data_IF_985037480457
#
_entry.id   IF_985037480457
#
_cell.length_a   1.000
_cell.length_b   1.000
_cell.length_c   1.000
_cell.angle_alpha   90.00
_cell.angle_beta   90.00
_cell.angle_gamma   90.00
#
_symmetry.space_group_name_H-M   'P 1'
#
loop_
_entity.id
_entity.type
_entity.pdbx_description
1 polymer ?
#
# COMPACT_ATOMS: atom_id res chain seq x y z
N UNK A 1 26.59 2.86 -23.73
CA UNK A 1 26.69 4.26 -22.90
C UNK A 1 28.00 4.07 -22.36
N UNK A 2 28.62 4.68 -22.13
CA UNK A 2 30.91 4.70 -22.33
C UNK A 2 30.40 4.54 -20.18
N UNK A 3 31.76 4.46 -20.20
CA UNK A 3 32.36 4.47 -18.51
C UNK A 3 31.67 5.16 -17.63
N UNK A 4 31.89 6.39 -18.41
CA UNK A 4 31.67 7.57 -17.69
C UNK A 4 30.13 7.97 -17.66
N UNK A 5 29.63 7.62 -18.48
CA UNK A 5 28.07 7.71 -18.55
C UNK A 5 27.78 6.93 -17.29
N UNK A 6 28.09 5.24 -17.14
CA UNK A 6 27.68 4.72 -16.15
C UNK A 6 28.44 5.51 -14.39
N UNK A 7 29.39 5.89 -14.87
CA UNK A 7 29.64 6.87 -13.42
C UNK A 7 29.04 8.05 -12.84
N UNK A 8 28.39 8.45 -14.13
CA UNK A 8 27.38 9.62 -13.86
C UNK A 8 26.16 9.20 -13.11
N UNK A 9 25.77 7.98 -14.10
CA UNK A 9 24.16 7.74 -12.94
C UNK A 9 24.69 6.80 -11.66
N UNK A 10 25.21 6.02 -11.10
CA UNK A 10 26.05 5.17 -10.12
C UNK A 10 26.12 6.59 -9.09
N UNK A 11 26.95 7.55 -9.44
CA UNK A 11 26.59 8.89 -8.71
C UNK A 11 25.64 9.93 -8.18
N UNK A 12 24.37 9.72 -9.34
CA UNK A 12 23.33 10.30 -9.16
C UNK A 12 21.81 9.44 -8.38
N UNK A 13 22.06 8.26 -8.46
CA UNK A 13 21.19 7.38 -8.23
C UNK A 13 20.45 7.39 -6.69
N UNK A 14 21.83 7.76 -5.55
CA UNK A 14 21.11 7.64 -4.33
C UNK A 14 22.03 8.74 -3.34
N UNK A 15 21.09 9.80 -3.39
CA UNK A 15 21.63 10.88 -3.33
C UNK A 15 21.31 11.17 -1.38
N UNK A 16 20.64 10.44 -0.77
CA UNK A 16 20.84 10.44 0.54
C UNK A 16 20.13 8.96 1.09
N UNK A 17 19.59 9.33 2.82
CA UNK A 17 18.96 8.11 3.44
C UNK A 17 17.62 7.95 2.75
N UNK A 18 16.77 6.59 2.98
CA UNK A 18 15.87 6.28 2.32
C UNK A 18 15.90 4.92 1.76
N UNK A 19 14.54 4.27 1.50
CA UNK A 19 14.70 2.98 0.66
C UNK A 19 14.43 3.63 -0.88
N UNK A 20 14.52 2.59 -2.05
CA UNK A 20 14.23 2.76 -3.71
C UNK A 20 12.94 3.65 -3.52
N UNK A 21 12.83 4.74 -4.31
CA UNK A 21 11.35 5.40 -4.26
C UNK A 21 10.51 4.89 -5.16
N UNK A 22 10.85 4.44 -6.05
CA UNK A 22 9.46 3.83 -7.27
C UNK A 22 8.90 2.83 -5.95
N UNK A 23 7.71 2.33 -6.58
CA UNK A 23 6.68 1.08 -6.14
C UNK A 23 7.40 -0.41 -6.00
N UNK A 24 8.54 -0.41 -5.36
CA UNK A 24 9.13 -1.47 -5.45
C UNK A 24 8.36 -2.28 -3.91
N UNK A 25 9.42 -3.20 -3.70
CA UNK A 25 8.89 -3.84 -2.21
C UNK A 25 8.62 -3.05 -1.31
N UNK A 26 9.98 -2.16 -0.86
CA UNK A 26 9.83 -1.21 0.14
C UNK A 26 8.14 -0.24 -0.22
N UNK A 27 8.21 0.71 -0.53
CA UNK A 27 6.77 1.36 -0.89
C UNK A 27 5.34 0.69 -1.32
N UNK A 28 5.87 -0.87 -1.56
CA UNK A 28 4.83 -1.34 -1.72
C UNK A 28 4.22 -2.29 0.13
N UNK A 29 5.13 -2.61 0.95
CA UNK A 29 5.11 -3.15 1.86
C UNK A 29 4.66 -1.70 3.21
N UNK A 30 5.44 -0.98 2.60
CA UNK A 30 4.92 0.43 3.44
C UNK A 30 3.41 0.68 3.62
N UNK A 31 2.84 1.14 2.00
CA UNK A 31 1.78 1.19 1.58
C UNK A 31 0.55 -0.03 2.31
N UNK A 32 0.74 -1.59 1.90
CA UNK A 32 0.68 -2.21 2.61
C UNK A 32 0.06 -2.52 4.19
N UNK A 33 1.15 -1.75 5.09
CA UNK A 33 0.97 -0.93 6.17
C UNK A 33 -0.17 -0.14 7.13
N UNK A 34 -0.02 0.18 5.80
CA UNK A 34 -1.19 1.97 6.38
C UNK A 34 -2.37 0.88 5.66
N UNK A 35 -2.46 0.23 4.69
CA UNK A 35 -4.12 -0.79 4.19
C UNK A 35 -4.28 -1.38 5.31
N UNK A 36 -3.70 -2.25 5.97
CA UNK A 36 -3.92 -3.39 7.25
C UNK A 36 -4.28 -2.66 8.23
N UNK A 37 -4.25 -1.50 8.25
CA UNK A 37 -4.16 -0.20 9.44
C UNK A 37 -3.22 -0.80 10.89
N UNK A 38 -2.15 -1.09 10.16
CA UNK A 38 -0.83 -1.62 11.12
C UNK A 38 0.20 0.05 10.64
N UNK A 39 -0.17 0.90 10.22
CA UNK A 39 0.46 2.31 10.05
C UNK A 39 -0.39 3.49 10.22
N UNK A 40 0.05 4.19 10.53
CA UNK A 40 -0.94 5.30 11.12
C UNK A 40 -1.44 5.82 9.55
N UNK A 41 -2.55 6.64 8.76
CA UNK A 41 -2.98 7.42 7.97
C UNK A 41 -1.75 8.03 7.15
N UNK A 42 -1.32 8.03 6.39
CA UNK A 42 -0.26 8.89 5.60
C UNK A 42 0.99 8.77 5.94
N UNK A 43 1.36 8.04 7.31
CA UNK A 43 2.92 7.84 7.30
C UNK A 43 3.51 6.93 6.22
N UNK A 44 3.36 6.55 5.15
CA UNK A 44 4.07 5.60 4.15
C UNK A 44 5.00 6.58 2.99
N UNK A 45 4.31 7.64 2.75
CA UNK A 45 4.46 8.32 1.75
C UNK A 45 5.58 9.30 1.71
N UNK A 46 5.52 10.25 3.16
CA UNK A 46 6.24 11.14 3.40
C UNK A 46 7.68 10.89 3.19
N UNK A 47 9.07 11.32 2.47
CA UNK A 47 10.16 10.81 2.11
C UNK A 47 11.08 10.80 3.38
N UNK A 48 12.27 10.08 3.51
CA UNK A 48 12.92 9.81 4.71
C UNK A 48 13.46 10.93 5.44
N UNK A 49 13.81 12.25 4.72
CA UNK A 49 14.70 13.16 5.23
C UNK A 49 13.48 14.02 5.71
N UNK A 50 12.21 13.70 5.34
CA UNK A 50 11.08 14.98 5.52
C UNK A 50 10.86 14.36 7.37
N UNK A 51 10.93 16.10 7.45
CA UNK A 51 10.40 15.93 9.51
C UNK A 51 8.85 15.42 9.47
N UNK A 52 8.04 15.34 8.59
CA UNK A 52 6.66 15.02 9.07
C UNK A 52 7.06 13.13 9.56
N UNK A 53 8.14 12.73 9.30
CA UNK A 53 8.17 11.31 9.51
C UNK A 53 8.93 10.82 11.49
N UNK A 54 9.56 12.41 11.87
CA UNK A 54 9.80 12.43 12.93
C UNK A 54 8.40 12.48 14.20
N UNK A 55 7.42 13.27 12.92
CA UNK A 55 5.95 13.10 13.61
C UNK A 55 5.53 12.28 13.91
N UNK A 56 5.08 11.11 12.68
CA UNK A 56 4.32 10.25 12.77
C UNK A 56 5.10 9.33 13.80
N UNK A 57 6.57 9.41 13.91
CA UNK A 57 7.05 8.73 14.67
C UNK A 57 6.37 8.74 16.20
N UNK A 58 6.58 9.89 16.52
CA UNK A 58 6.29 10.31 18.38
C UNK A 58 4.90 10.12 18.06
N UNK A 59 3.79 9.88 16.57
CA UNK A 59 2.42 9.68 17.19
C UNK A 59 2.06 7.83 17.26
N UNK A 60 2.84 7.78 16.72
CA UNK A 60 2.93 5.77 16.85
C UNK A 60 2.87 5.69 18.52
N UNK A 61 4.37 6.70 18.68
CA UNK A 61 4.35 5.92 20.42
C UNK A 61 3.29 6.18 21.47
N UNK A 62 2.34 7.39 20.93
CA UNK A 62 1.32 7.82 21.46
C UNK A 62 -0.20 6.74 20.96
N UNK A 63 -0.03 6.46 19.50
CA UNK A 63 -0.98 5.48 19.58
C UNK A 63 -1.00 3.96 19.88
N UNK A 64 0.47 3.21 20.08
CA UNK A 64 0.68 2.27 21.10
C UNK A 64 0.20 2.06 22.50
N UNK A 65 0.26 3.34 23.40
CA UNK A 65 -0.34 3.31 24.39
C UNK A 65 -1.72 3.57 24.19
N UNK A 66 -2.66 4.39 23.41
CA UNK A 66 -3.78 3.91 23.66
C UNK A 66 -4.64 2.48 23.14
N UNK A 67 -3.65 1.69 22.07
CA UNK A 67 -4.22 0.44 21.70
C UNK A 67 -3.86 -0.27 23.35
N UNK A 68 -3.13 -0.08 24.03
CA UNK A 68 -2.73 -1.01 25.27
C UNK A 68 -4.15 -0.63 26.34
N UNK A 69 -4.42 0.69 26.28
CA UNK A 69 -5.18 1.28 27.09
C UNK A 69 -6.92 1.11 26.86
N UNK A 70 -6.89 1.17 25.58
CA UNK A 70 -8.12 0.09 24.77
C UNK A 70 -8.56 -1.47 25.02
N UNK A 71 -7.13 -2.19 25.01
CA UNK A 71 -7.09 -3.69 24.71
C UNK A 71 -7.03 -4.43 23.64
N UNK A 72 -6.81 -3.23 22.85
CA UNK A 72 -6.80 -3.66 20.52
C UNK A 72 -5.50 -4.52 20.89
N UNK A 73 -5.38 -5.67 20.25
CA UNK A 73 -4.22 -6.06 19.86
C UNK A 73 -3.76 -6.08 18.36
N UNK A 74 -2.62 -6.33 17.37
CA UNK A 74 -2.61 -6.86 16.80
C UNK A 74 -3.83 -7.30 15.60
N UNK A 75 -4.22 -8.89 16.21
CA UNK A 75 -4.95 -9.74 15.58
C UNK A 75 -6.40 -9.24 15.41
N UNK A 76 -6.75 -8.22 16.24
CA UNK A 76 -8.00 -7.52 16.69
C UNK A 76 -8.01 -6.49 15.08
N UNK A 77 -6.69 -6.05 14.47
CA UNK A 77 -6.35 -4.94 13.50
C UNK A 77 -6.38 -6.05 12.27
N UNK A 78 -5.84 -6.76 12.46
CA UNK A 78 -5.41 -7.68 10.56
C UNK A 78 -6.16 -9.23 11.26
N UNK A 79 -7.40 -8.53 10.14
CA UNK A 79 -8.79 -9.47 9.68
C UNK A 79 -8.40 -10.08 8.28
N UNK A 80 -9.31 -10.61 7.92
CA UNK A 80 -9.78 -10.95 6.51
C UNK A 80 -9.64 -10.42 5.54
N UNK A 81 -10.63 -8.99 6.30
CA UNK A 81 -10.88 -7.94 5.18
C UNK A 81 -9.77 -6.96 5.64
N UNK A 82 -8.99 -6.66 6.43
CA UNK A 82 -7.84 -5.71 6.51
C UNK A 82 -6.94 -6.30 5.01
N UNK A 83 -6.57 -7.78 5.62
CA UNK A 83 -5.87 -8.11 4.05
C UNK A 83 -6.50 -7.69 2.94
N UNK A 84 -7.43 -7.86 3.03
CA UNK A 84 -8.52 -7.93 1.27
C UNK A 84 -8.22 -6.48 1.07
N UNK A 85 -8.21 -5.26 2.19
CA UNK A 85 -8.05 -3.72 1.80
C UNK A 85 -6.28 -3.84 1.53
N UNK A 86 -5.43 -4.49 1.96
CA UNK A 86 -4.22 -4.73 1.63
C UNK A 86 -3.58 -4.93 0.07
N UNK A 87 -4.35 -5.91 -0.61
CA UNK A 87 -4.44 -6.40 -1.62
C UNK A 87 -5.02 -5.35 -2.40
N UNK A 88 -5.74 -4.70 -2.09
CA UNK A 88 -6.59 -3.80 -3.34
C UNK A 88 -5.95 -2.73 -3.48
N UNK A 89 -5.18 -1.86 -2.54
CA UNK A 89 -4.13 -1.34 -2.24
C UNK A 89 -2.83 -1.83 -3.32
N UNK A 90 -1.99 -2.49 -3.16
CA UNK A 90 -1.42 -3.61 -3.96
C UNK A 90 -1.75 -3.26 -5.41
N UNK A 91 -2.89 -3.75 -5.68
CA UNK A 91 -3.30 -3.62 -6.87
C UNK A 91 -3.64 -2.65 -7.50
N UNK A 92 -3.77 -1.30 -6.92
CA UNK A 92 -4.11 0.10 -7.18
C UNK A 92 -3.06 0.52 -7.71
N UNK A 93 -1.93 0.22 -6.72
CA UNK A 93 -0.54 0.96 -7.15
C UNK A 93 0.63 0.38 -8.29
N UNK A 94 -0.47 -0.86 -8.76
CA UNK A 94 0.45 -1.84 -9.31
C UNK A 94 1.69 -1.81 -8.74
N UNK A 95 1.75 -2.58 -7.81
CA UNK A 95 2.76 -2.84 -6.35
C UNK A 95 3.45 -4.13 -6.91
N UNK A 96 4.77 -4.36 -6.09
CA UNK A 96 5.61 -5.68 -6.36
C UNK A 96 4.98 -7.43 -6.40
N UNK A 97 5.06 -8.18 -6.96
CA UNK A 97 4.49 -9.16 -6.64
C UNK A 97 5.18 -10.09 -5.51
N UNK A 98 6.55 -9.45 -5.13
CA UNK A 98 6.71 -9.84 -3.42
C UNK A 98 5.83 -9.44 -2.17
N UNK A 99 4.85 -8.93 -2.39
CA UNK A 99 3.73 -8.52 -1.61
C UNK A 99 3.23 -9.31 -1.33
N UNK A 100 2.63 -10.50 -2.56
CA UNK A 100 2.10 -11.88 -2.09
C UNK A 100 2.72 -12.89 -1.24
N UNK A 101 3.99 -12.85 -1.41
CA UNK A 101 4.85 -13.36 -0.88
C UNK A 101 4.46 -13.04 1.11
N UNK A 102 4.46 -11.74 1.06
CA UNK A 102 4.86 -11.17 2.44
C UNK A 102 3.27 -11.09 3.01
N UNK A 103 3.07 -10.79 2.27
CA UNK A 103 0.71 -11.02 2.86
C UNK A 103 0.85 -12.37 3.26
N UNK A 104 0.54 -13.47 2.31
CA UNK A 104 0.77 -14.74 2.67
C UNK A 104 0.84 -15.11 4.06
N UNK A 105 2.61 -14.88 4.46
CA UNK A 105 3.33 -14.92 5.83
C UNK A 105 2.69 -14.30 6.97
N UNK A 106 2.59 -12.49 6.57
CA UNK A 106 1.67 -12.30 7.38
C UNK A 106 0.35 -12.61 7.93
N UNK A 107 -0.30 -12.87 7.13
CA UNK A 107 -1.72 -13.80 7.26
C UNK A 107 -1.83 -14.69 8.46
N UNK A 108 -0.55 -15.65 7.72
CA UNK A 108 -0.66 -17.03 8.63
C UNK A 108 0.11 -16.82 9.64
N UNK A 109 1.02 -15.56 10.05
CA UNK A 109 1.65 -15.63 11.66
C UNK A 109 -0.05 -15.01 12.43
N UNK A 110 -0.89 -14.22 11.65
CA UNK A 110 -1.99 -13.46 12.31
C UNK A 110 -3.29 -14.40 12.65
N UNK A 111 -2.89 -15.68 11.83
CA UNK A 111 -3.89 -16.71 11.69
C UNK A 111 -5.23 -16.83 11.28
N UNK A 112 -4.89 -16.00 9.86
CA UNK A 112 -6.11 -15.47 8.79
C UNK A 112 -5.64 -16.40 7.90
N UNK A 113 -6.86 -16.77 7.08
CA UNK A 113 -7.25 -17.86 6.26
C UNK A 113 -6.78 -16.70 4.81
N UNK A 114 -5.52 -16.67 4.48
CA UNK A 114 -5.17 -16.00 2.94
C UNK A 114 -5.04 -17.14 2.02
N UNK A 115 -5.59 -16.93 1.04
CA UNK A 115 -4.97 -17.95 -0.55
C UNK A 115 -5.03 -16.66 -1.86
N UNK A 116 -3.87 -17.69 -2.31
CA UNK A 116 -3.60 -17.30 -3.56
C UNK A 116 -4.59 -16.68 -4.64
N UNK A 117 -5.70 -17.84 -4.33
CA UNK A 117 -7.33 -17.35 -5.13
C UNK A 117 -7.90 -16.16 -4.75
N UNK A 118 -7.54 -15.44 -3.88
CA UNK A 118 -7.52 -14.04 -3.15
C UNK A 118 -7.44 -13.16 -3.83
N UNK A 119 -6.03 -13.18 -4.31
CA UNK A 119 -5.14 -11.83 -4.98
C UNK A 119 -5.82 -11.92 -6.32
N UNK A 120 -6.14 -13.00 -7.41
CA UNK A 120 -6.94 -12.62 -8.62
C UNK A 120 -8.65 -12.55 -7.72
N UNK A 121 -9.42 -12.68 -7.43
CA UNK A 121 -10.47 -12.56 -6.88
C UNK A 121 -10.33 -10.99 -6.91
N UNK A 122 -9.68 -10.14 -5.88
CA UNK A 122 -9.45 -8.75 -5.97
C UNK A 122 -8.91 -8.12 -6.92
N UNK A 123 -7.87 -8.65 -7.86
CA UNK A 123 -7.72 -7.99 -8.76
C UNK A 123 -8.70 -7.92 -9.96
N UNK A 124 -9.15 -8.97 -10.21
CA UNK A 124 -10.73 -8.65 -11.20
C UNK A 124 -11.33 -7.24 -10.76
N UNK A 125 -11.17 -6.93 -9.76
CA UNK A 125 -12.37 -5.82 -9.22
C UNK A 125 -11.31 -4.51 -9.40
N UNK A 126 -9.71 -4.42 -9.15
CA UNK A 126 -9.64 -2.94 -8.37
C UNK A 126 -8.83 -2.55 -10.20
N UNK A 127 -9.05 -1.52 -10.43
CA UNK A 127 -8.03 -0.57 -11.46
C UNK A 127 -6.73 -0.33 -10.90
N UNK A 128 -5.49 -0.51 -11.60
CA UNK A 128 -4.13 -0.03 -11.54
C UNK A 128 -4.28 1.70 -11.89
N UNK A 129 -3.97 2.20 -10.98
CA UNK A 129 -4.03 4.01 -10.77
C UNK A 129 -3.10 4.41 -10.41
N UNK A 130 -1.97 3.70 -10.42
CA UNK A 130 -0.54 4.66 -9.60
C UNK A 130 0.06 4.54 -10.85
N UNK A 131 0.48 5.70 -11.46
CA UNK A 131 1.68 5.93 -12.86
C UNK A 131 2.64 5.89 -12.59
N UNK A 132 2.92 4.40 -11.62
CA UNK A 132 4.44 4.93 -10.74
C UNK A 132 5.84 3.58 -11.27
N UNK A 133 6.85 4.24 -11.04
CA UNK A 133 7.68 3.07 -11.40
C UNK A 133 7.56 1.67 -10.70
N UNK A 134 8.09 0.57 -11.24
CA UNK A 134 8.52 0.46 -12.96
C UNK A 134 8.28 0.54 -13.44
N UNK A 135 6.49 0.27 -13.51
CA UNK A 135 5.43 0.38 -14.65
C UNK A 135 5.31 1.97 -15.47
N UNK A 136 5.34 2.78 -14.60
CA UNK A 136 5.36 4.06 -14.65
C UNK A 136 6.07 5.18 -14.88
N UNK A 137 5.86 6.52 -14.72
CA UNK A 137 7.09 7.55 -14.51
C UNK A 137 6.70 8.28 -13.49
N UNK A 138 6.06 8.08 -12.27
CA UNK A 138 6.53 8.78 -10.82
C UNK A 138 7.39 8.03 -10.01
N UNK A 139 7.26 8.22 -8.34
CA UNK A 139 8.12 7.80 -7.78
C UNK A 139 7.05 8.21 -6.18
N UNK A 140 7.33 7.80 -5.26
CA UNK A 140 6.53 7.67 -3.88
C UNK A 140 6.26 8.81 -3.45
N UNK A 141 7.61 10.11 -3.79
CA UNK A 141 7.90 11.30 -3.89
C UNK A 141 6.87 12.46 -4.50
N UNK A 142 6.48 12.05 -5.34
CA UNK A 142 5.17 12.26 -5.89
C UNK A 142 3.60 11.68 -5.34
N UNK A 143 3.56 10.59 -5.11
CA UNK A 143 2.47 10.60 -3.97
C UNK A 143 2.33 11.08 -2.78
N UNK A 144 3.30 11.26 -2.55
CA UNK A 144 3.20 11.98 -1.32
C UNK A 144 2.93 13.77 -1.41
N UNK A 145 2.72 13.86 -2.63
CA UNK A 145 2.82 15.50 -3.08
C UNK A 145 1.28 15.49 -3.68
N UNK A 146 0.80 14.16 -3.69
CA UNK A 146 -0.65 14.41 -4.56
C UNK A 146 -1.63 13.85 -3.08
N UNK A 147 -1.46 14.05 -1.93
CA UNK A 147 -2.05 13.20 -0.54
C UNK A 147 -1.84 11.78 0.02
N UNK A 148 -0.69 11.39 -0.96
CA UNK A 148 -0.31 9.95 -0.30
C UNK A 148 -1.01 8.78 -0.74
N UNK A 149 -1.11 8.23 0.08
CA UNK A 149 -1.74 6.47 0.34
C UNK A 149 -3.00 6.59 0.54
N UNK A 150 -3.65 7.37 1.65
CA UNK A 150 -4.88 7.91 2.26
C UNK A 150 -5.78 8.22 0.95
N UNK A 151 -5.07 8.77 -0.28
CA UNK A 151 -6.06 9.19 -1.68
C UNK A 151 -6.95 8.28 -2.02
N UNK A 152 -5.67 7.41 -2.04
CA UNK A 152 -5.86 5.88 -2.98
C UNK A 152 -6.95 5.46 -1.83
N UNK A 153 -6.66 5.26 -0.45
CA UNK A 153 -7.51 4.27 0.00
C UNK A 153 -8.87 4.97 0.08
N UNK A 154 -9.41 6.24 -0.03
CA UNK A 154 -11.00 6.71 0.39
C UNK A 154 -10.92 6.54 -1.46
N UNK A 155 -10.43 6.65 -2.36
CA UNK A 155 -11.09 6.09 -3.57
C UNK A 155 -11.45 5.10 -3.73
N UNK A 156 -10.60 4.06 -3.19
CA UNK A 156 -11.22 2.69 -3.03
C UNK A 156 -12.16 2.51 -2.39
N UNK A 157 -12.31 2.92 -1.32
CA UNK A 157 -13.33 2.94 -0.31
C UNK A 157 -14.62 3.68 -0.85
N UNK A 158 -15.12 4.77 -1.65
CA UNK A 158 -15.77 5.04 -2.20
C UNK A 158 -16.37 4.48 -3.29
N UNK A 159 -15.56 3.66 -4.05
CA UNK A 159 -16.11 2.79 -5.01
C UNK A 159 -16.24 1.05 -4.08
N UNK A 160 -16.06 1.03 -3.04
CA UNK A 160 -16.70 -0.29 -2.66
C UNK A 160 -16.00 -1.27 -2.76
N UNK A 161 -14.55 -1.14 -3.09
CA UNK A 161 -13.10 -1.85 -3.38
C UNK A 161 -12.55 -2.23 -1.84
N UNK A 162 -12.75 -0.90 -0.70
CA UNK A 162 -12.20 -1.51 0.34
C UNK A 162 -13.19 -1.29 1.97
N UNK A 163 -12.76 -2.52 2.46
CA UNK A 163 -13.40 -2.62 3.58
C UNK A 163 -12.82 -1.49 4.72
N UNK A 164 -14.63 -0.75 5.42
CA UNK A 164 -14.15 0.48 6.30
C UNK A 164 -14.04 0.32 7.27
N UNK A 165 -14.78 -0.45 7.70
CA UNK A 165 -15.22 -0.96 9.18
C UNK A 165 -14.27 -1.78 9.62
N UNK A 166 -12.42 -2.41 9.17
CA UNK A 166 -11.57 -2.32 9.88
C UNK A 166 -11.42 -1.69 10.59
N UNK A 167 -10.68 -2.32 12.25
CA UNK A 167 -9.66 -1.73 13.26
C UNK A 167 -8.31 -1.32 12.57
N UNK A 168 -7.86 -0.01 13.09
CA UNK A 168 -6.36 -0.08 12.70
C UNK A 168 -5.73 0.73 14.12
N UNK A 169 -4.47 0.91 14.06
CA UNK A 169 -3.62 1.05 14.89
C UNK A 169 -3.94 2.76 15.47
N UNK A 170 -5.07 3.18 14.93
CA UNK A 170 -5.38 4.60 15.83
C UNK A 170 -6.79 4.62 16.72
N UNK A 171 -7.25 3.23 16.63
CA UNK A 171 -7.91 3.32 17.48
C UNK A 171 -9.16 3.25 16.94
N UNK A 172 -9.26 3.35 15.92
CA UNK A 172 -10.85 3.61 14.61
C UNK A 172 -10.96 3.48 13.51
N UNK A 173 -11.81 3.07 12.79
CA UNK A 173 -12.03 2.07 11.95
C UNK A 173 -11.42 2.92 10.86
N UNK A 174 -11.19 2.31 9.52
CA UNK A 174 -10.31 2.78 8.91
C UNK A 174 -11.38 3.78 7.83
N UNK A 175 -12.48 3.95 7.87
CA UNK A 175 -13.46 4.89 7.20
C UNK A 175 -13.29 6.01 8.00
N UNK A 176 -13.40 5.72 9.52
CA UNK A 176 -13.45 7.04 10.44
C UNK A 176 -12.24 8.00 10.04
N UNK A 177 -11.08 6.81 9.84
CA UNK A 177 -9.96 8.03 9.98
C UNK A 177 -9.82 8.56 8.68
N UNK A 178 -10.18 7.76 7.61
CA UNK A 178 -10.28 8.49 6.17
C UNK A 178 -10.74 9.73 6.10
N UNK A 179 -12.19 9.71 6.97
CA UNK A 179 -12.98 10.70 6.84
C UNK A 179 -12.75 12.04 7.59
N UNK A 180 -12.18 11.74 8.57
CA UNK A 180 -11.46 12.64 9.45
C UNK A 180 -10.72 13.34 8.65
N UNK A 181 -9.83 13.12 7.23
CA UNK A 181 -8.36 13.70 6.74
C UNK A 181 -9.16 14.63 5.55
N UNK A 182 -8.58 15.86 5.69
CA UNK A 182 -8.70 16.59 4.32
C UNK A 182 -8.02 15.96 3.10
N UNK A 183 -8.44 15.13 2.71
CA UNK A 183 -7.65 14.31 1.55
C UNK A 183 -8.19 15.04 0.28
N UNK A 184 -7.09 15.40 -1.33
CA UNK A 184 -7.43 15.70 -2.30
C UNK A 184 -8.46 14.55 -3.34
N UNK A 185 -9.04 14.94 -3.88
CA UNK A 185 -9.26 14.24 -5.15
C UNK A 185 -7.86 13.62 -5.62
N UNK A 186 -8.28 12.51 -6.54
CA UNK A 186 -7.40 12.21 -7.12
C UNK A 186 -6.83 12.69 -8.60
N UNK A 187 -5.38 12.95 -8.31
CA UNK A 187 -4.87 14.02 -9.02
C UNK A 187 -4.78 13.96 -10.83
N UNK A 188 -5.01 12.60 -11.25
CA UNK A 188 -5.41 12.03 -12.83
C UNK A 188 -4.05 12.10 -13.29
N UNK A 189 -2.94 12.15 -12.55
CA UNK A 189 -1.59 11.98 -13.68
C UNK A 189 -0.73 11.25 -12.53
N UNK A 190 -0.67 11.42 -11.25
CA UNK A 190 0.45 10.77 -10.61
C UNK A 190 -0.17 9.07 -10.03
N UNK A 191 -2.30 9.72 -9.69
CA UNK A 191 -2.84 8.83 -9.33
C UNK A 191 -3.83 8.77 -10.56
N UNK A 192 -4.53 7.91 -11.64
CA UNK A 192 -4.95 8.03 -12.12
C UNK A 192 -6.24 7.75 -11.62
N UNK A 193 -7.65 8.34 -12.13
CA UNK A 193 -8.70 8.58 -11.61
C UNK A 193 -9.67 7.23 -12.33
N UNK A 194 -10.52 6.94 -11.24
CA UNK A 194 -11.41 5.34 -10.69
C UNK A 194 -11.56 5.40 -12.75
N UNK A 195 -12.21 6.52 -13.68
CA UNK A 195 -12.72 6.19 -14.68
C UNK A 195 -11.90 6.14 -15.88
N UNK A 196 -10.75 6.64 -15.70
CA UNK A 196 -9.35 6.21 -16.39
C UNK A 196 -8.26 5.76 -16.06
N UNK A 197 -8.45 4.28 -15.58
CA UNK A 197 -7.16 3.71 -15.25
C UNK A 197 -6.15 3.51 -15.91
N UNK A 198 -5.41 3.04 -15.97
CA UNK A 198 -4.28 2.16 -16.23
C UNK A 198 -4.07 0.95 -16.76
N UNK A 199 -4.56 0.10 -15.64
CA UNK A 199 -5.26 -0.87 -16.61
C UNK A 199 -6.91 -1.16 -15.65
N UNK A 200 -7.77 -1.93 -16.47
CA UNK A 200 -8.94 -1.95 -15.81
C UNK A 200 -8.99 -2.94 -14.55
N UNK A 201 -8.06 -3.57 -14.60
CA UNK A 201 -7.53 -5.11 -13.35
C UNK A 201 -6.30 -4.62 -12.63
N UNK A 202 -5.77 -5.28 -11.98
CA UNK A 202 -4.55 -4.63 -10.60
C UNK A 202 -3.33 -5.49 -11.97
N UNK A 203 -2.31 -5.01 -11.27
CA UNK A 203 -1.07 -5.58 -11.90
C UNK A 203 -0.64 -6.95 -11.70
N UNK A 204 -1.63 -7.59 -11.26
CA UNK A 204 -0.72 -9.06 -10.89
C UNK A 204 -1.83 -10.18 -11.14
N UNK A 205 -1.62 -11.15 -11.57
CA UNK A 205 -2.71 -12.57 -11.75
C UNK A 205 -1.53 -13.36 -11.17
N UNK A 206 -1.96 -14.17 -10.84
CA UNK A 206 -1.80 -15.96 -10.36
C UNK A 206 -2.38 -16.52 -11.40
N UNK A 207 -1.17 -17.71 -11.67
CA UNK A 207 -1.07 -18.31 -12.58
C UNK A 207 -1.23 -20.36 -11.95
N UNK A 208 -2.60 -20.66 -12.42
CA UNK A 208 -2.78 -22.11 -11.96
C UNK A 208 -2.26 -23.23 -13.67
N UNK A 209 -2.04 -24.46 -13.49
CA UNK A 209 -2.33 -25.25 -14.18
C UNK A 209 -1.44 -26.61 -13.40
N UNK A 210 -1.36 -27.19 -15.04
CA UNK A 210 -0.18 -28.71 -14.83
C UNK A 210 1.21 -28.43 -14.93
N UNK A 211 1.78 -27.52 -14.84
CA UNK A 211 3.10 -26.67 -14.37
C UNK A 211 3.05 -26.22 -13.39
N UNK A 212 1.97 -25.37 -13.04
CA UNK A 212 2.22 -24.66 -11.51
C UNK A 212 0.63 -25.24 -10.44
N UNK A 213 1.17 -26.89 -10.31
CA UNK A 213 -0.66 -27.19 -9.43
C UNK A 213 -0.96 -26.82 -7.98
N UNK A 214 0.48 -25.92 -7.77
CA UNK A 214 0.32 -25.23 -6.28
C UNK A 214 -0.29 -24.01 -5.95
N UNK A 215 -0.90 -23.44 -7.27
CA UNK A 215 -1.43 -21.91 -7.54
C UNK A 215 -2.70 -21.81 -7.08
N UNK A 216 -3.56 -23.01 -6.48
CA UNK A 216 -4.75 -23.13 -6.15
C UNK A 216 -5.59 -22.88 -4.91
N UNK A 217 -4.24 -22.53 -4.24
CA UNK A 217 -4.19 -23.06 -2.49
C UNK A 217 -3.78 -21.57 -2.19
#
# INVERSE_FOLDING_TARGET
>A
MSQEDLTRIEKAICPGEGACGGMYTANTMASVAEALGMSLPGSAAPPSADRRRDYFAHRSGEAVVNLIAEGITARDIMTKEAFENAISVVMAFGGSTNAVLHLLAIAREAEVDLQLSDFNRIADRVPHLGDLKPFGRFVMNDVDRVGGVPVVMKALLDAGLLHGDVMTVTGRTMRENLEAMDLAELDGTVIRKMDDPIHATGGISVLHGSLAPRARS
#
